data_IF_935450708299
#
_entry.id   IF_935450708299
#
_cell.length_a   1.000
_cell.length_b   1.000
_cell.length_c   1.000
_cell.angle_alpha   90.00
_cell.angle_beta   90.00
_cell.angle_gamma   90.00
#
_symmetry.space_group_name_H-M   'P 1'
#
loop_
_entity.id
_entity.type
_entity.pdbx_description
1 polymer ?
#
# COMPACT_ATOMS: atom_id res chain seq x y z
N UNK A 1 1.49 -10.69 -10.03
CA UNK A 1 1.92 -10.53 -7.99
C UNK A 1 1.00 -10.37 -7.39
N UNK A 2 0.39 -10.76 -5.95
CA UNK A 2 -0.75 -10.96 -5.28
C UNK A 2 -0.36 -10.33 -3.82
N UNK A 3 -1.66 -9.56 -3.03
CA UNK A 3 -0.98 -9.35 -1.91
C UNK A 3 0.07 -9.80 -0.71
N UNK A 4 0.09 -11.18 -0.96
CA UNK A 4 1.06 -11.74 0.01
C UNK A 4 2.45 -11.62 -0.47
N UNK A 5 2.53 -11.64 -2.04
CA UNK A 5 3.70 -11.26 -2.58
C UNK A 5 4.34 -9.88 -2.71
N UNK A 6 3.34 -8.88 -2.42
CA UNK A 6 3.51 -7.65 -2.33
C UNK A 6 4.20 -7.44 -1.28
N UNK A 7 3.21 -7.83 0.13
CA UNK A 7 3.72 -7.39 1.48
C UNK A 7 5.23 -7.65 1.68
N UNK A 8 5.55 -8.72 1.33
CA UNK A 8 7.11 -9.59 1.23
C UNK A 8 8.06 -8.59 0.61
N UNK A 9 7.96 -8.31 -0.25
CA UNK A 9 8.59 -7.44 -1.07
C UNK A 9 8.81 -6.07 -0.11
N UNK A 10 7.76 -5.30 0.13
CA UNK A 10 7.82 -4.36 1.08
C UNK A 10 8.68 -4.27 2.30
N UNK A 11 8.69 -5.92 3.03
CA UNK A 11 9.66 -5.52 4.01
C UNK A 11 10.60 -6.59 3.79
N UNK A 12 11.22 -7.18 3.15
CA UNK A 12 12.39 -7.43 2.43
C UNK A 12 13.01 -6.37 2.04
N UNK A 13 12.88 -5.30 1.22
CA UNK A 13 13.37 -4.01 1.21
C UNK A 13 13.94 -2.70 2.01
N UNK A 14 12.68 -3.03 2.68
CA UNK A 14 12.72 -2.02 4.01
C UNK A 14 14.12 -3.03 5.01
N UNK A 15 13.58 -3.84 5.53
CA UNK A 15 15.06 -4.64 6.08
C UNK A 15 16.62 -4.81 5.34
N UNK A 16 16.24 -4.83 3.99
CA UNK A 16 17.41 -4.87 3.23
C UNK A 16 18.20 -3.14 3.51
N UNK A 17 17.15 -2.22 3.07
CA UNK A 17 17.93 -0.55 2.93
C UNK A 17 17.88 -0.26 4.69
N UNK A 18 17.73 -0.88 5.47
CA UNK A 18 18.07 -0.26 7.18
C UNK A 18 18.68 -1.28 7.91
N UNK A 19 18.62 -2.67 7.22
CA UNK A 19 19.37 -3.50 8.66
C UNK A 19 18.75 -3.79 9.77
N UNK A 20 17.27 -3.17 9.46
CA UNK A 20 16.50 -3.62 10.85
C UNK A 20 15.07 -5.08 10.38
N UNK A 21 14.96 -5.98 11.08
CA UNK A 21 14.46 -6.80 10.87
C UNK A 21 12.37 -6.39 11.27
N UNK A 22 11.59 -6.28 10.79
CA UNK A 22 10.61 -6.07 11.18
C UNK A 22 9.92 -7.31 11.91
N UNK A 23 9.25 -7.23 13.20
CA UNK A 23 8.34 -7.78 13.75
C UNK A 23 6.60 -8.24 13.52
N UNK A 24 5.55 -8.84 13.76
CA UNK A 24 4.07 -8.43 13.40
C UNK A 24 3.66 -7.64 14.14
N UNK A 25 3.97 -7.01 15.49
CA UNK A 25 4.00 -5.74 16.37
C UNK A 25 3.99 -4.09 15.22
N UNK A 26 5.31 -4.26 14.17
CA UNK A 26 5.37 -3.57 13.64
C UNK A 26 4.82 -3.49 12.34
N UNK A 27 3.75 -4.26 11.64
CA UNK A 27 3.35 -4.42 10.12
C UNK A 27 1.69 -4.00 10.63
N UNK A 28 1.35 -3.80 12.06
CA UNK A 28 -0.31 -3.34 11.79
C UNK A 28 -1.17 -4.94 11.37
N UNK A 29 -2.22 -4.42 11.80
CA UNK A 29 -3.67 -5.81 12.21
C UNK A 29 -3.13 -6.20 10.89
N UNK A 30 -3.45 -5.74 9.83
CA UNK A 30 -4.01 -5.86 8.34
C UNK A 30 -2.66 -6.56 7.84
N UNK A 31 -1.52 -5.80 7.52
CA UNK A 31 -0.35 -7.03 7.31
C UNK A 31 -0.09 -8.18 7.92
N UNK A 32 -0.56 -8.34 9.03
CA UNK A 32 -0.63 -9.49 9.84
C UNK A 32 -1.52 -10.67 9.74
N UNK A 33 -2.50 -10.10 9.09
CA UNK A 33 -3.55 -10.89 8.86
C UNK A 33 -2.87 -11.28 7.25
N UNK A 34 -2.93 -10.40 5.83
CA UNK A 34 -2.06 -10.80 5.04
C UNK A 34 -0.88 -12.23 5.12
N UNK A 35 -0.41 -11.72 5.86
CA UNK A 35 1.01 -12.72 6.03
C UNK A 35 0.31 -14.60 7.04
N UNK A 36 -0.85 -14.31 7.96
CA UNK A 36 -0.90 -15.10 8.48
C UNK A 36 -2.66 -16.55 7.96
N UNK A 37 -2.90 -15.52 6.95
CA UNK A 37 -4.02 -16.64 5.68
C UNK A 37 -3.01 -16.41 4.41
N UNK A 38 -1.85 -16.73 4.39
CA UNK A 38 -1.27 -17.02 3.53
C UNK A 38 -1.70 -18.52 2.85
N UNK A 39 -2.29 -18.90 1.46
CA UNK A 39 -2.71 -19.59 1.16
C UNK A 39 -4.11 -19.87 0.94
N UNK A 40 -4.83 -18.61 1.57
CA UNK A 40 -6.21 -18.23 1.19
C UNK A 40 -6.44 -17.81 -0.18
N UNK A 41 -7.27 -18.40 -1.48
CA UNK A 41 -7.06 -17.74 -2.19
C UNK A 41 -7.84 -16.33 -2.23
N UNK A 42 -8.30 -15.67 -1.64
CA UNK A 42 -8.69 -14.41 -1.47
C UNK A 42 -7.11 -13.73 -1.65
N UNK A 43 -6.20 -13.65 -0.86
CA UNK A 43 -5.10 -13.15 -0.64
C UNK A 43 -4.27 -13.71 -2.27
N UNK A 44 -4.76 -14.50 -2.65
CA UNK A 44 -3.61 -15.05 -3.89
C UNK A 44 -4.08 -14.70 -4.96
N UNK A 45 -5.20 -13.45 -5.31
CA UNK A 45 -5.84 -12.74 -6.25
C UNK A 45 -4.79 -12.37 -6.71
N UNK A 46 -4.80 -11.47 -7.90
CA UNK A 46 -3.73 -10.46 -8.54
C UNK A 46 -4.27 -9.05 -7.57
N UNK A 47 -3.04 -8.40 -7.33
CA UNK A 47 -3.17 -7.46 -6.70
C UNK A 47 -3.47 -6.18 -7.12
N UNK A 48 -5.16 -5.60 -6.86
CA UNK A 48 -5.84 -4.18 -6.97
C UNK A 48 -5.33 -3.06 -6.57
N UNK A 49 -5.22 -1.82 -7.60
CA UNK A 49 -5.18 -0.75 -6.60
C UNK A 49 -5.35 -0.23 -4.94
N UNK A 50 -6.59 -0.36 -4.88
CA UNK A 50 -6.83 -0.61 -3.45
C UNK A 50 -6.62 -1.05 -2.57
N UNK A 51 -6.19 -2.43 -2.85
CA UNK A 51 -5.34 -3.34 -2.00
C UNK A 51 -3.76 -3.24 -1.77
N UNK A 52 -3.25 -2.11 -3.15
CA UNK A 52 -1.75 -2.19 -2.51
C UNK A 52 -1.92 -1.00 -1.80
N UNK A 53 -2.91 0.20 -2.15
CA UNK A 53 -3.00 1.23 -1.01
C UNK A 53 -3.01 1.18 0.63
N UNK A 54 -4.04 -0.02 0.42
CA UNK A 54 -4.65 -0.50 1.99
C UNK A 54 -3.01 -1.08 2.64
N UNK A 55 -1.76 -1.93 1.78
CA UNK A 55 -0.99 -2.56 2.16
C UNK A 55 0.02 -1.61 2.68
N UNK A 56 0.38 -0.50 1.36
CA UNK A 56 0.98 0.39 1.29
C UNK A 56 0.77 1.48 2.88
N UNK A 57 -0.20 1.95 2.85
CA UNK A 57 -1.18 2.92 3.52
C UNK A 57 -0.34 2.55 5.61
N UNK A 58 -0.59 0.70 5.49
CA UNK A 58 -0.34 0.10 6.86
C UNK A 58 0.92 -0.14 6.91
N UNK A 59 1.88 -0.39 6.37
CA UNK A 59 3.34 -0.51 5.81
C UNK A 59 3.58 1.36 6.50
N UNK A 60 3.34 1.77 5.88
CA UNK A 60 3.43 3.44 6.09
C UNK A 60 3.61 4.25 7.62
N UNK A 61 2.59 3.53 8.08
CA UNK A 61 1.77 3.79 9.44
C UNK A 61 2.63 2.94 10.76
N UNK A 62 2.50 2.11 10.40
CA UNK A 62 3.09 0.66 11.47
C UNK A 62 4.48 0.62 11.17
N UNK A 63 5.28 0.39 10.23
CA UNK A 63 6.65 0.08 9.92
C UNK A 63 7.05 1.46 9.46
N UNK A 64 7.02 2.09 8.97
CA UNK A 64 7.55 3.82 8.87
C UNK A 64 7.20 4.67 10.01
N UNK A 65 6.19 4.18 10.79
CA UNK A 65 6.22 5.43 11.82
C UNK A 65 5.30 6.79 11.48
N UNK A 66 5.29 6.39 10.10
CA UNK A 66 4.58 7.69 9.55
C UNK A 66 2.92 8.67 9.67
N UNK A 67 3.00 9.71 10.59
CA UNK A 67 1.63 10.25 10.83
C UNK A 67 0.56 10.79 9.41
N UNK A 68 -0.46 10.44 9.29
CA UNK A 68 -1.25 10.43 8.07
C UNK A 68 -1.03 12.51 7.71
N UNK A 69 -1.33 12.48 6.47
CA UNK A 69 -1.20 13.92 5.78
C UNK A 69 -2.45 14.48 5.74
N UNK A 70 -2.70 15.71 5.74
CA UNK A 70 -4.13 16.41 5.38
C UNK A 70 -3.60 15.87 3.91
N UNK A 71 -5.08 15.52 3.27
CA UNK A 71 -5.52 15.43 1.93
C UNK A 71 -6.10 15.39 1.43
N UNK A 72 -6.92 16.94 1.69
CA UNK A 72 -7.91 17.86 0.57
C UNK A 72 -7.36 17.51 -0.76
N UNK A 73 -6.06 17.28 -1.23
CA UNK A 73 -5.73 17.24 -2.76
C UNK A 73 -6.69 16.06 -3.04
N UNK A 74 -6.46 14.99 -2.53
CA UNK A 74 -7.07 13.34 -2.81
C UNK A 74 -8.94 13.98 -3.18
N UNK A 75 -9.26 14.42 -2.08
CA UNK A 75 -10.61 14.98 -2.14
C UNK A 75 -11.23 15.23 -3.91
N UNK A 76 -10.17 15.91 -5.12
CA UNK A 76 -10.57 15.56 -6.34
C UNK A 76 -10.75 14.27 -6.79
N UNK A 77 -10.29 13.15 -6.27
CA UNK A 77 -10.54 11.55 -6.39
C UNK A 77 -11.78 11.75 -6.87
N UNK A 78 -13.08 11.32 -7.58
CA UNK A 78 -14.24 10.87 -7.37
C UNK A 78 -14.72 9.45 -7.07
N UNK A 79 -13.52 8.55 -6.97
CA UNK A 79 -13.50 7.28 -6.78
C UNK A 79 -13.21 6.92 -5.26
N UNK A 80 -12.75 8.04 -4.57
CA UNK A 80 -12.42 7.83 -3.22
C UNK A 80 -12.66 7.29 -2.14
N UNK A 81 -14.56 7.16 -2.05
CA UNK A 81 -15.51 6.82 -1.31
C UNK A 81 -16.06 5.69 -2.22
N UNK A 82 -15.43 5.54 -3.28
CA UNK A 82 -16.35 4.30 -3.33
C UNK A 82 -15.79 2.70 -2.32
N UNK A 83 -15.27 3.06 -1.88
CA UNK A 83 -14.07 1.81 -0.75
C UNK A 83 -14.54 2.69 0.85
N UNK A 84 -15.32 2.31 1.75
CA UNK A 84 -15.35 3.43 2.63
C UNK A 84 -14.04 2.95 3.45
N UNK A 85 -13.60 1.71 3.48
CA UNK A 85 -12.15 1.35 4.13
C UNK A 85 -11.02 1.77 3.77
N UNK A 86 -11.02 1.62 2.43
CA UNK A 86 -10.05 2.25 0.99
C UNK A 86 -9.87 3.50 0.94
N UNK A 87 -10.61 4.57 1.49
CA UNK A 87 -10.94 6.24 1.77
C UNK A 87 -9.70 6.61 1.83
N UNK A 88 -9.32 6.64 2.78
CA UNK A 88 -7.55 7.04 3.84
C UNK A 88 -6.42 6.38 3.08
N UNK A 89 -6.61 5.10 3.17
CA UNK A 89 -5.15 4.53 2.31
C UNK A 89 -5.11 4.76 0.87
N UNK A 90 -6.62 5.30 -0.01
CA UNK A 90 -5.95 5.63 -1.03
C UNK A 90 -5.53 7.18 -0.84
N UNK A 91 -6.50 8.06 -0.41
CA UNK A 91 -5.86 9.47 0.03
C UNK A 91 -4.32 9.35 0.67
N UNK A 92 -3.74 9.02 1.62
CA UNK A 92 -2.58 8.94 2.25
C UNK A 92 -1.48 8.38 0.35
N UNK A 93 -1.84 7.47 0.09
CA UNK A 93 -1.04 6.89 -0.90
C UNK A 93 -1.08 8.23 -2.22
N UNK A 94 -1.81 8.90 -2.56
CA UNK A 94 -1.95 9.43 -3.95
C UNK A 94 -1.31 10.66 -2.89
N UNK A 95 -1.72 11.78 -1.77
CA UNK A 95 -0.78 12.42 -1.35
C UNK A 95 0.57 12.50 -0.98
N UNK A 96 1.11 11.20 -1.16
CA UNK A 96 2.45 10.68 -0.49
C UNK A 96 3.54 10.50 -2.35
N UNK A 97 2.57 10.47 -3.45
CA UNK A 97 2.59 9.91 -4.43
C UNK A 97 3.40 8.58 -5.13
N UNK A 98 3.01 7.81 -4.07
CA UNK A 98 3.01 6.64 -3.81
C UNK A 98 2.56 5.93 -4.79
N UNK A 99 1.19 6.16 -4.95
CA UNK A 99 0.49 5.20 -6.40
C UNK A 99 -0.20 6.21 -7.04
N UNK A 100 -0.08 6.15 -8.41
CA UNK A 100 -0.16 7.06 -9.15
C UNK A 100 -1.47 6.58 -9.63
N UNK A 101 -2.72 7.64 -9.53
CA UNK A 101 -3.92 8.05 -10.51
C UNK A 101 -3.97 7.30 -11.11
N UNK A 102 -5.30 6.68 -11.64
CA UNK A 102 -5.31 6.49 -13.11
C UNK A 102 -5.39 7.23 -14.51
N UNK A 103 -6.66 8.35 -13.61
CA UNK A 103 -6.67 9.78 -14.49
C UNK A 103 -6.32 11.12 -13.14
N UNK A 104 -6.33 12.28 -13.62
CA UNK A 104 -6.07 13.15 -12.47
C UNK A 104 -6.93 13.11 -12.14
N UNK A 105 -8.37 12.25 -12.03
CA UNK A 105 -9.56 12.97 -11.31
C UNK A 105 -10.11 11.37 -10.56
N UNK A 106 -9.21 10.21 -11.36
CA UNK A 106 -9.45 8.87 -10.86
C UNK A 106 -8.51 8.06 -10.52
N UNK A 107 -9.36 7.29 -9.27
CA UNK A 107 -7.71 6.43 -8.78
C UNK A 107 -7.47 5.47 -9.43
N UNK A 108 -8.79 4.65 -9.87
CA UNK A 108 -8.75 3.38 -10.75
C UNK A 108 -8.54 2.56 -9.17
N UNK A 109 -9.17 2.03 -8.60
CA UNK A 109 -9.16 1.24 -7.16
C UNK A 109 -9.03 -0.35 -7.52
N UNK A 110 -10.03 -0.65 -9.05
CA UNK A 110 -10.32 -1.78 -8.99
C UNK A 110 -8.76 -2.37 -9.99
N UNK A 111 -8.11 -1.51 -10.47
CA UNK A 111 -7.22 -1.65 -11.53
C UNK A 111 -6.61 -3.01 -11.09
N UNK A 112 -6.10 -3.91 -11.70
CA UNK A 112 -5.17 -4.97 -11.26
C UNK A 112 -3.17 -4.12 -11.71
N UNK A 113 -2.53 -4.26 -10.68
CA UNK A 113 -1.03 -3.49 -10.69
C UNK A 113 -0.73 -4.32 -11.49
N UNK A 114 -0.09 -3.85 -12.34
CA UNK A 114 1.49 -4.88 -13.02
C UNK A 114 2.60 -4.62 -12.31
N UNK A 115 3.77 -5.92 -12.69
CA UNK A 115 5.12 -5.80 -11.72
C UNK A 115 6.18 -4.47 -12.00
N UNK A 116 5.71 -3.84 -13.05
CA UNK A 116 6.80 -2.87 -13.55
C UNK A 116 5.89 -2.05 -12.08
N UNK A 117 4.66 -1.51 -11.56
CA UNK A 117 4.50 -0.85 -11.24
C UNK A 117 4.45 -1.15 -9.93
N UNK A 118 3.93 -2.57 -9.44
CA UNK A 118 4.64 -2.71 -7.55
C UNK A 118 5.98 -2.46 -7.32
N UNK A 119 6.81 -2.30 -8.27
CA UNK A 119 8.67 -2.06 -8.09
C UNK A 119 8.74 -0.40 -8.06
N UNK A 120 8.07 0.05 -9.08
CA UNK A 120 7.60 1.60 -8.70
C UNK A 120 6.85 1.79 -7.36
N UNK A 121 6.00 1.70 -6.99
CA UNK A 121 5.59 1.15 -6.05
C UNK A 121 6.08 1.29 -4.64
N UNK A 122 6.86 0.21 -4.50
CA UNK A 122 7.73 -0.47 -3.38
C UNK A 122 9.17 0.59 -3.52
N UNK A 123 9.26 1.24 -4.56
CA UNK A 123 10.64 2.24 -4.67
C UNK A 123 10.15 3.22 -4.10
N UNK A 124 8.67 3.93 -3.90
CA UNK A 124 8.22 5.21 -3.94
C UNK A 124 7.60 5.04 -2.44
N UNK A 125 7.66 4.23 -1.63
CA UNK A 125 7.41 4.01 -0.26
C UNK A 125 8.50 4.31 0.79
N UNK A 126 10.07 2.97 -0.33
CA UNK A 126 10.78 3.54 0.35
C UNK A 126 11.82 4.51 0.41
N UNK A 127 11.38 5.61 -0.43
CA UNK A 127 11.75 7.16 -0.51
C UNK A 127 11.21 7.81 0.63
N UNK A 128 9.92 7.08 1.06
CA UNK A 128 10.02 7.71 2.19
C UNK A 128 10.12 7.50 3.63
N UNK A 129 11.07 6.59 3.57
CA UNK A 129 12.27 6.09 4.93
C UNK A 129 13.50 6.58 4.82
N UNK A 130 13.94 7.77 4.27
CA UNK A 130 15.09 8.60 3.77
C UNK A 130 14.76 9.87 4.50
#
# INVERSE_FOLDING_TARGET
>A
MNSVEFTYELISKYETLTGQSLSTEDLGLYLTEILDRKGEALFELQLTKKQAARICYEFIKYALKLKDRDWEDASKLKDIYDCKVCANPIAQCYVRRVIAPLKDDLFGGDEIISKEETKKITDNVMALAQ
#
